data_IF_810763542717
#
_entry.id   IF_810763542717
#
_cell.length_a   1.000
_cell.length_b   1.000
_cell.length_c   1.000
_cell.angle_alpha   90.00
_cell.angle_beta   90.00
_cell.angle_gamma   90.00
#
_symmetry.space_group_name_H-M   'P 1'
#
loop_
_entity.id
_entity.type
_entity.pdbx_description
1 polymer ?
#
# COMPACT_ATOMS: atom_id res chain seq x y z
N UNK A 1 -36.55 -17.94 -47.14
CA UNK A 1 -37.01 -19.73 -47.36
C UNK A 1 -35.73 -20.07 -47.49
N UNK A 2 -35.19 -21.27 -47.08
CA UNK A 2 -34.11 -22.34 -47.04
C UNK A 2 -32.27 -22.33 -46.56
N UNK A 3 -32.10 -22.44 -44.84
CA UNK A 3 -30.95 -22.50 -44.91
C UNK A 3 -30.54 -24.04 -45.82
N UNK A 4 -29.69 -25.02 -45.30
CA UNK A 4 -29.09 -24.32 -43.88
C UNK A 4 -27.20 -25.35 -43.76
N UNK A 5 -26.83 -24.92 -42.60
CA UNK A 5 -25.38 -25.53 -41.93
C UNK A 5 -24.27 -26.05 -42.42
N UNK A 6 -23.20 -26.38 -42.05
CA UNK A 6 -23.05 -26.46 -40.55
C UNK A 6 -21.64 -27.07 -40.39
N UNK A 7 -20.68 -26.19 -39.27
CA UNK A 7 -19.84 -27.43 -38.57
C UNK A 7 -18.63 -27.90 -39.44
N UNK A 8 -17.09 -28.13 -38.71
CA UNK A 8 -16.89 -27.55 -37.05
C UNK A 8 -15.67 -27.86 -37.53
N UNK A 9 -14.70 -27.69 -36.46
CA UNK A 9 -13.97 -28.42 -35.61
C UNK A 9 -12.41 -28.47 -36.39
N UNK A 10 -11.39 -27.78 -35.04
CA UNK A 10 -10.08 -28.47 -35.18
C UNK A 10 -8.70 -28.84 -35.77
N UNK A 11 -7.52 -28.90 -35.63
CA UNK A 11 -6.60 -29.35 -35.71
C UNK A 11 -5.15 -28.60 -34.81
N UNK A 12 -5.44 -29.41 -33.77
CA UNK A 12 -4.14 -29.32 -33.05
C UNK A 12 -3.03 -30.68 -33.45
N UNK A 13 -1.79 -30.58 -33.54
CA UNK A 13 -0.65 -30.99 -33.25
C UNK A 13 0.73 -30.58 -33.24
N UNK A 14 1.26 -30.41 -32.05
CA UNK A 14 2.57 -30.96 -31.70
C UNK A 14 4.04 -31.29 -32.13
N UNK A 15 4.60 -30.25 -31.04
CA UNK A 15 6.00 -30.86 -31.42
C UNK A 15 6.80 -30.62 -30.00
N UNK A 16 6.37 -31.25 -28.89
CA UNK A 16 8.05 -31.37 -28.07
C UNK A 16 9.29 -32.30 -28.51
N UNK A 17 10.26 -32.13 -27.36
CA UNK A 17 11.18 -32.77 -27.83
C UNK A 17 12.80 -31.67 -28.03
N UNK A 18 13.72 -31.72 -27.79
CA UNK A 18 14.36 -32.77 -26.42
C UNK A 18 15.19 -32.61 -26.02
N UNK A 19 15.74 -32.86 -24.82
CA UNK A 19 16.51 -32.76 -23.76
C UNK A 19 17.39 -33.66 -23.80
N UNK A 20 18.91 -33.19 -23.95
CA UNK A 20 20.09 -34.21 -23.89
C UNK A 20 21.10 -34.11 -23.18
N UNK A 21 21.35 -34.58 -21.96
CA UNK A 21 22.33 -34.70 -21.19
C UNK A 21 23.89 -35.54 -21.66
N UNK A 22 24.88 -34.68 -21.62
CA UNK A 22 26.16 -35.60 -21.28
C UNK A 22 27.41 -34.60 -21.07
N UNK A 23 28.47 -34.79 -20.20
CA UNK A 23 28.92 -36.03 -19.27
C UNK A 23 29.59 -35.17 -18.22
N UNK A 24 30.03 -36.20 -17.01
CA UNK A 24 30.66 -35.92 -16.34
C UNK A 24 32.63 -35.90 -16.71
N UNK A 25 32.97 -35.24 -16.24
CA UNK A 25 34.70 -35.72 -15.59
C UNK A 25 35.18 -34.80 -14.15
N UNK A 26 35.22 -35.37 -13.31
CA UNK A 26 36.49 -35.63 -12.04
C UNK A 26 37.12 -34.04 -11.68
N UNK A 27 36.62 -34.56 -10.23
CA UNK A 27 37.65 -33.45 -9.40
C UNK A 27 39.52 -33.80 -9.42
N UNK A 28 39.80 -32.43 -8.83
CA UNK A 28 41.59 -33.26 -8.28
C UNK A 28 41.91 -32.70 -6.55
N UNK A 29 42.09 -33.05 -5.89
CA UNK A 29 42.27 -32.66 -4.64
C UNK A 29 42.85 -31.50 -4.26
N UNK A 30 42.41 -30.60 -2.53
CA UNK A 30 43.50 -30.79 -1.34
C UNK A 30 44.92 -29.40 -2.35
N UNK A 31 45.17 -28.32 -1.71
CA UNK A 31 46.07 -28.03 -0.94
C UNK A 31 45.43 -26.61 -0.16
N UNK A 32 46.07 -26.72 1.31
CA UNK A 32 45.99 -26.11 2.22
C UNK A 32 47.11 -24.67 1.80
N UNK A 33 46.87 -23.57 1.97
CA UNK A 33 47.58 -22.31 2.15
C UNK A 33 47.39 -21.31 3.02
N UNK A 34 48.58 -21.32 4.01
CA UNK A 34 48.19 -21.13 5.53
C UNK A 34 47.83 -19.63 5.83
N UNK A 35 47.38 -19.54 6.86
CA UNK A 35 47.21 -17.86 7.60
C UNK A 35 48.99 -17.74 7.84
N UNK A 36 48.35 -16.38 7.60
CA UNK A 36 49.64 -15.58 7.88
C UNK A 36 49.36 -14.52 9.02
N UNK A 37 49.71 -14.88 10.13
CA UNK A 37 49.88 -13.73 11.38
C UNK A 37 50.63 -12.99 11.17
N UNK A 38 50.12 -12.15 11.19
CA UNK A 38 50.79 -10.38 11.48
C UNK A 38 50.74 -10.06 13.00
N UNK A 39 52.41 -10.26 13.52
CA UNK A 39 52.86 -9.52 14.47
C UNK A 39 53.07 -8.30 13.98
N UNK A 40 52.01 -7.65 14.71
CA UNK A 40 52.14 -5.65 15.19
C UNK A 40 53.29 -5.78 16.40
N UNK A 41 54.37 -5.29 16.40
CA UNK A 41 55.45 -4.95 17.18
C UNK A 41 54.75 -4.41 18.57
N UNK A 42 55.18 -4.17 19.51
CA UNK A 42 54.45 -3.20 20.63
C UNK A 42 55.80 -2.40 20.97
N UNK A 43 55.62 -1.20 21.36
CA UNK A 43 56.33 -0.05 22.61
C UNK A 43 55.95 0.89 22.45
N UNK A 44 55.89 1.55 23.86
CA UNK A 44 54.67 2.62 24.80
C UNK A 44 54.94 3.51 24.37
N UNK A 45 54.04 4.37 25.72
CA UNK A 45 54.03 5.26 26.32
C UNK A 45 53.05 6.59 25.44
N UNK A 46 52.14 7.44 26.46
CA UNK A 46 52.02 7.87 27.55
C UNK A 46 50.87 7.91 27.68
N UNK A 47 50.09 7.82 29.20
CA UNK A 47 49.13 8.02 29.73
C UNK A 47 48.04 9.14 29.84
N UNK A 48 47.52 10.24 29.57
CA UNK A 48 46.86 11.01 30.27
C UNK A 48 45.34 10.54 30.78
N UNK A 49 44.58 10.84 31.50
CA UNK A 49 42.95 10.35 32.17
C UNK A 49 42.14 11.43 31.49
N UNK A 50 41.20 10.85 31.22
CA UNK A 50 39.34 11.02 31.42
C UNK A 50 38.47 10.46 31.89
N UNK A 51 38.18 10.09 32.98
CA UNK A 51 37.09 9.42 33.73
C UNK A 51 36.10 9.74 33.25
N UNK A 52 35.10 8.61 32.62
CA UNK A 52 33.67 8.81 32.56
C UNK A 52 33.14 7.94 34.05
N UNK A 53 32.56 8.88 34.30
CA UNK A 53 31.51 8.13 35.81
C UNK A 53 30.80 6.92 35.39
N UNK A 54 30.96 5.45 35.91
CA UNK A 54 29.59 4.52 35.94
C UNK A 54 28.98 4.86 36.77
N UNK A 55 27.63 4.87 36.28
CA UNK A 55 26.39 4.23 36.70
C UNK A 55 26.33 2.83 37.13
N UNK A 56 25.97 3.30 38.77
CA UNK A 56 25.64 1.86 39.40
C UNK A 56 24.50 0.70 39.42
N UNK A 57 24.54 -0.08 39.29
CA UNK A 57 23.54 -1.47 39.43
C UNK A 57 22.34 -1.04 40.03
N UNK A 58 21.47 -0.62 39.68
CA UNK A 58 19.88 -0.32 40.92
C UNK A 58 19.45 -1.61 40.21
N UNK A 59 18.63 -2.27 41.51
CA UNK A 59 17.97 -3.26 41.50
C UNK A 59 16.49 -3.28 40.68
N UNK A 60 16.65 -4.41 39.88
CA UNK A 60 14.86 -5.06 39.74
C UNK A 60 13.97 -5.07 40.74
N UNK A 61 13.30 -3.95 41.00
CA UNK A 61 12.33 -4.39 42.15
C UNK A 61 11.45 -2.90 42.09
N UNK A 62 12.08 -1.87 41.90
CA UNK A 62 11.29 -0.33 42.22
C UNK A 62 10.27 -0.03 40.91
N UNK A 63 10.51 -0.40 39.78
CA UNK A 63 9.63 -0.10 38.09
C UNK A 63 8.58 -0.67 38.48
N UNK A 64 7.84 -1.72 39.36
CA UNK A 64 7.04 -2.01 39.56
C UNK A 64 5.83 -1.89 40.39
N UNK A 65 6.16 -0.69 40.79
CA UNK A 65 5.29 -0.29 42.00
C UNK A 65 4.79 1.27 41.76
N UNK A 66 5.58 1.75 40.43
CA UNK A 66 5.09 3.16 40.28
C UNK A 66 4.52 3.43 38.68
N UNK A 67 4.48 2.30 38.47
CA UNK A 67 2.82 2.15 37.38
C UNK A 67 1.88 1.61 37.33
N UNK A 68 1.52 1.33 39.02
CA UNK A 68 0.30 1.09 39.28
C UNK A 68 -0.84 2.17 40.24
N UNK A 69 -0.31 3.23 40.17
CA UNK A 69 -0.65 4.74 40.77
C UNK A 69 -1.17 5.70 39.65
N UNK A 70 -1.26 5.29 38.51
CA UNK A 70 -2.03 6.54 37.68
C UNK A 70 -3.57 5.68 37.00
N UNK A 71 -3.98 5.30 37.19
CA UNK A 71 -5.36 4.85 37.12
C UNK A 71 -6.01 6.06 38.33
N UNK A 72 -7.60 6.82 37.59
CA UNK A 72 -8.01 8.06 38.29
C UNK A 72 -7.65 9.22 37.65
N UNK A 73 -7.75 9.62 36.20
CA UNK A 73 -8.46 10.66 35.92
C UNK A 73 -9.67 11.20 36.81
N UNK A 74 -9.98 12.68 37.55
CA UNK A 74 -11.94 12.67 37.87
C UNK A 74 -12.52 12.63 36.90
N UNK A 75 -13.51 12.61 37.74
CA UNK A 75 -14.98 11.72 36.63
C UNK A 75 -15.41 13.21 35.82
N UNK A 76 -14.69 14.45 36.73
CA UNK A 76 -15.43 15.53 35.87
C UNK A 76 -14.70 15.91 33.74
N UNK A 77 -13.64 15.43 33.84
CA UNK A 77 -13.03 15.76 32.76
C UNK A 77 -13.52 14.94 31.71
N UNK A 78 -14.00 13.60 31.81
CA UNK A 78 -14.40 12.51 30.83
C UNK A 78 -16.17 12.64 29.67
N UNK A 79 -16.20 13.63 30.64
CA UNK A 79 -17.58 14.67 30.22
C UNK A 79 -17.66 15.71 29.25
N UNK A 80 -16.61 16.33 29.77
CA UNK A 80 -16.05 17.56 28.87
C UNK A 80 -15.25 16.90 27.13
N UNK A 81 -14.97 16.02 27.05
CA UNK A 81 -14.39 15.60 25.87
C UNK A 81 -15.14 15.20 25.59
N UNK A 82 -15.81 13.69 25.85
CA UNK A 82 -17.70 13.31 25.07
C UNK A 82 -18.36 14.34 24.73
N UNK A 83 -18.22 15.67 24.79
CA UNK A 83 -19.15 16.53 24.26
C UNK A 83 -18.79 17.44 22.79
N UNK A 84 -17.99 17.04 22.00
CA UNK A 84 -17.24 17.31 21.27
C UNK A 84 -17.75 16.49 19.97
N UNK A 85 -18.63 15.58 20.07
CA UNK A 85 -19.50 14.57 19.00
C UNK A 85 -20.70 14.52 18.89
N UNK A 86 -20.80 14.72 20.40
CA UNK A 86 -22.99 14.73 20.77
C UNK A 86 -23.27 16.14 20.11
N UNK A 87 -22.86 17.24 19.45
CA UNK A 87 -23.55 18.09 19.22
C UNK A 87 -23.71 18.90 17.58
N UNK A 88 -23.52 17.32 16.45
CA UNK A 88 -22.85 17.54 15.39
C UNK A 88 -24.02 16.18 14.59
N UNK A 89 -24.69 15.00 15.44
CA UNK A 89 -24.92 13.83 15.31
C UNK A 89 -26.18 13.38 15.24
N UNK A 90 -27.16 14.48 15.16
CA UNK A 90 -28.56 14.02 15.54
C UNK A 90 -29.96 14.67 14.67
N UNK A 91 -29.24 15.29 14.05
CA UNK A 91 -30.31 16.14 12.64
C UNK A 91 -29.80 16.14 11.38
N UNK A 92 -29.38 14.93 10.74
CA UNK A 92 -29.13 14.88 9.59
C UNK A 92 -29.34 12.89 9.07
N UNK A 93 -29.77 12.68 10.15
CA UNK A 93 -30.12 10.91 9.42
C UNK A 93 -31.39 11.36 9.53
N UNK A 94 -31.63 11.54 7.68
CA UNK A 94 -32.74 12.37 7.22
C UNK A 94 -32.38 13.11 5.87
N UNK A 95 -31.86 13.37 5.07
CA UNK A 95 -31.33 13.60 3.62
C UNK A 95 -30.53 13.16 3.33
N UNK A 96 -30.92 12.06 2.11
CA UNK A 96 -30.28 11.41 1.67
C UNK A 96 -29.41 12.06 0.89
N UNK A 97 -28.05 12.51 0.38
CA UNK A 97 -27.34 12.55 -0.57
C UNK A 97 -28.19 11.47 -1.42
N UNK A 98 -28.99 11.29 -2.71
CA UNK A 98 -29.30 10.18 -3.54
C UNK A 98 -28.00 9.69 -3.84
N UNK A 99 -27.73 8.51 -3.27
CA UNK A 99 -26.25 7.81 -3.74
C UNK A 99 -25.73 8.11 -5.08
N UNK A 100 -24.99 8.85 -5.42
CA UNK A 100 -24.94 9.30 -7.08
C UNK A 100 -23.88 8.37 -7.49
N UNK A 101 -23.86 6.73 -6.75
CA UNK A 101 -22.69 5.87 -6.62
C UNK A 101 -23.71 4.47 -6.47
N UNK A 102 -24.78 5.08 -5.97
CA UNK A 102 -25.81 3.52 -6.17
C UNK A 102 -26.07 3.42 -7.72
N UNK A 103 -25.69 2.43 -8.23
CA UNK A 103 -26.09 1.66 -9.27
C UNK A 103 -27.48 1.09 -9.20
N UNK A 104 -28.77 0.97 -9.43
CA UNK A 104 -29.96 0.28 -10.10
C UNK A 104 -30.03 -0.04 -8.50
N UNK A 105 -30.53 0.10 -7.31
CA UNK A 105 -30.81 0.17 -6.16
C UNK A 105 -29.91 -0.94 -5.37
N UNK A 106 -28.73 -1.05 -5.91
CA UNK A 106 -27.66 -1.34 -5.08
C UNK A 106 -26.97 -0.63 -4.69
N UNK A 107 -26.20 -1.17 -2.94
CA UNK A 107 -24.67 -0.15 -2.47
C UNK A 107 -23.76 -0.22 -3.05
N UNK A 108 -23.39 1.24 -3.22
CA UNK A 108 -21.79 1.40 -3.82
C UNK A 108 -20.72 0.02 -3.17
N UNK A 109 -19.98 -0.96 -3.97
CA UNK A 109 -18.98 -1.47 -3.14
C UNK A 109 -17.50 -1.13 -3.10
N UNK A 110 -17.32 -1.05 -2.29
CA UNK A 110 -15.83 -0.47 -1.92
C UNK A 110 -15.03 -1.53 -0.76
N UNK A 111 -13.80 -1.99 -1.86
CA UNK A 111 -12.80 -2.89 -1.31
C UNK A 111 -11.51 -1.73 -0.83
N UNK A 112 -10.81 -2.32 0.49
CA UNK A 112 -9.66 -1.66 0.94
C UNK A 112 -8.76 -2.55 0.85
N UNK A 113 -7.64 -2.43 0.82
CA UNK A 113 -6.50 -3.42 0.52
C UNK A 113 -5.84 -3.12 2.28
N UNK A 114 -5.18 -4.53 2.49
CA UNK A 114 -4.85 -4.45 3.96
C UNK A 114 -5.08 -3.32 5.03
N UNK A 115 -6.93 -3.66 5.57
CA UNK A 115 -7.67 -3.03 6.01
C UNK A 115 -7.72 -3.87 7.41
N UNK A 116 -6.85 -4.65 8.08
CA UNK A 116 -7.55 -5.53 9.48
C UNK A 116 -6.91 -4.26 10.57
N UNK A 117 -5.52 -3.63 9.98
CA UNK A 117 -5.38 -2.47 11.35
C UNK A 117 -4.58 -1.17 10.38
N UNK A 118 -4.44 -0.38 11.47
CA UNK A 118 -3.48 0.64 11.35
C UNK A 118 -5.13 1.60 9.99
N UNK A 119 -4.06 2.57 8.95
CA UNK A 119 -4.98 3.90 8.33
C UNK A 119 -5.98 2.85 7.39
N UNK A 120 -5.93 1.83 6.72
CA UNK A 120 -6.99 0.65 6.10
C UNK A 120 -8.15 0.68 7.04
N UNK A 121 -7.88 0.40 8.20
CA UNK A 121 -9.31 -0.23 8.84
C UNK A 121 -9.80 1.07 8.89
N UNK A 122 -9.34 2.27 9.36
CA UNK A 122 -10.48 3.44 9.81
C UNK A 122 -10.85 3.78 7.95
N UNK A 123 -10.07 3.73 7.22
CA UNK A 123 -10.99 3.49 5.68
C UNK A 123 -11.92 2.75 5.49
N UNK A 124 -11.58 1.72 5.79
CA UNK A 124 -12.99 0.73 5.65
C UNK A 124 -14.08 1.04 6.42
N UNK A 125 -14.16 1.02 7.91
CA UNK A 125 -14.93 1.81 8.81
C UNK A 125 -15.73 3.05 8.70
N UNK A 126 -14.74 4.06 7.48
CA UNK A 126 -15.27 4.98 7.63
C UNK A 126 -16.49 5.06 5.75
N UNK A 127 -16.13 4.46 4.98
CA UNK A 127 -16.45 3.75 3.74
C UNK A 127 -17.87 3.07 4.80
N UNK A 128 -17.40 2.16 5.43
CA UNK A 128 -18.91 1.38 5.23
C UNK A 128 -19.88 2.39 6.46
N UNK A 129 -19.37 3.49 7.24
CA UNK A 129 -20.33 4.68 8.21
C UNK A 129 -21.19 5.62 6.76
N UNK A 130 -20.45 5.54 5.11
CA UNK A 130 -21.10 6.25 4.67
C UNK A 130 -22.44 5.09 4.01
N UNK A 131 -22.50 4.12 4.11
CA UNK A 131 -23.31 2.87 3.75
C UNK A 131 -22.93 2.26 2.53
N UNK A 132 -21.47 2.33 2.08
CA UNK A 132 -21.34 1.37 0.96
C UNK A 132 -20.62 0.07 1.86
N UNK A 133 -21.22 -0.81 0.73
CA UNK A 133 -20.90 -2.39 1.28
C UNK A 133 -19.24 -2.60 0.81
N UNK A 134 -18.82 -2.38 1.58
CA UNK A 134 -17.48 -2.65 2.05
C UNK A 134 -16.34 -3.83 2.85
N UNK A 135 -15.69 -4.43 1.63
CA UNK A 135 -15.00 -5.21 1.31
C UNK A 135 -13.78 -5.48 1.70
N UNK A 136 -13.48 -5.51 3.37
CA UNK A 136 -12.36 -5.55 4.33
C UNK A 136 -11.44 -6.47 3.35
N UNK A 137 -10.24 -6.14 3.25
CA UNK A 137 -9.28 -7.59 2.79
C UNK A 137 -7.35 -7.16 3.77
N UNK A 138 -7.63 -8.54 3.99
CA UNK A 138 -6.19 -8.68 4.88
C UNK A 138 -5.46 -9.87 4.13
N UNK A 139 -4.12 -10.01 4.06
CA UNK A 139 -3.61 -11.37 3.82
C UNK A 139 -3.59 -12.41 4.66
N UNK A 140 -3.47 -11.83 6.01
CA UNK A 140 -4.12 -12.84 7.03
C UNK A 140 -5.73 -12.92 7.17
N UNK A 141 -6.34 -13.99 7.24
CA UNK A 141 -7.24 -14.47 7.25
C UNK A 141 -7.79 -13.93 8.98
N UNK A 142 -7.35 -14.54 9.91
CA UNK A 142 -7.47 -14.35 11.14
C UNK A 142 -7.82 -13.17 11.84
N UNK A 143 -6.82 -11.89 11.51
CA UNK A 143 -6.27 -10.72 11.59
C UNK A 143 -7.83 -10.26 11.11
N UNK A 144 -8.26 -10.73 8.98
CA UNK A 144 -9.46 -10.08 8.60
C UNK A 144 -10.46 -10.12 9.21
N UNK A 145 -10.75 -11.31 9.55
CA UNK A 145 -12.19 -11.41 10.54
C UNK A 145 -12.43 -11.03 11.54
N UNK A 146 -11.27 -11.04 12.27
CA UNK A 146 -11.13 -10.51 14.08
C UNK A 146 -11.49 -8.87 13.37
N UNK A 147 -11.00 -8.14 12.74
CA UNK A 147 -11.17 -6.38 12.06
C UNK A 147 -12.87 -6.41 11.62
N UNK A 148 -12.81 -7.20 10.71
CA UNK A 148 -14.59 -7.27 10.38
C UNK A 148 -15.68 -7.40 11.14
N UNK A 149 -15.57 -8.16 12.04
CA UNK A 149 -16.44 -8.26 13.73
C UNK A 149 -16.02 -7.19 14.36
N UNK A 150 -15.11 -6.48 14.43
CA UNK A 150 -14.73 -5.43 15.25
C UNK A 150 -15.81 -4.53 14.22
N UNK A 151 -15.65 -4.02 13.61
CA UNK A 151 -16.56 -3.00 12.67
C UNK A 151 -18.06 -3.36 12.90
N UNK A 152 -18.22 -4.53 12.82
CA UNK A 152 -19.80 -4.72 12.66
C UNK A 152 -20.52 -5.18 13.82
N UNK A 153 -19.59 -5.51 15.25
CA UNK A 153 -19.56 -4.78 16.61
C UNK A 153 -20.34 -3.33 16.80
N UNK A 154 -19.51 -2.68 16.01
CA UNK A 154 -19.92 -1.06 15.93
C UNK A 154 -20.94 -0.68 15.72
N UNK A 155 -21.66 -1.36 14.94
CA UNK A 155 -22.93 -1.27 13.85
C UNK A 155 -23.32 -0.85 12.73
N UNK A 156 -21.60 -1.21 12.61
CA UNK A 156 -21.63 -1.02 10.94
C UNK A 156 -21.99 -2.02 9.96
N UNK A 157 -23.26 -1.80 9.19
CA UNK A 157 -23.72 -2.48 8.30
C UNK A 157 -22.71 -2.78 6.82
N UNK A 158 -22.98 -4.07 6.10
CA UNK A 158 -22.41 -4.27 5.24
C UNK A 158 -21.28 -4.76 4.93
N UNK A 159 -20.42 -4.40 6.20
CA UNK A 159 -19.04 -4.93 6.01
C UNK A 159 -18.88 -6.17 5.96
N UNK A 160 -18.12 -6.95 5.00
CA UNK A 160 -17.33 -8.30 4.77
C UNK A 160 -16.00 -8.08 4.53
N UNK A 161 -15.49 -9.45 5.34
CA UNK A 161 -13.85 -9.99 4.75
C UNK A 161 -13.38 -10.71 3.77
N UNK A 162 -12.53 -10.27 2.68
CA UNK A 162 -12.08 -11.66 2.32
C UNK A 162 -10.64 -11.56 1.97
N UNK A 163 -9.87 -12.61 2.00
CA UNK A 163 -8.21 -12.54 1.77
C UNK A 163 -7.95 -11.77 0.71
N UNK A 164 -6.98 -11.50 0.76
CA UNK A 164 -6.18 -10.95 -0.40
C UNK A 164 -4.96 -10.48 -0.02
N UNK A 165 -3.91 -11.00 -0.56
CA UNK A 165 -2.09 -10.41 -0.21
C UNK A 165 -2.03 -9.69 -1.65
N UNK A 166 -1.51 -8.48 -1.22
CA UNK A 166 -1.88 -8.44 -2.94
C UNK A 166 0.27 -8.86 -3.76
N UNK A 167 0.77 -9.53 -3.23
CA UNK A 167 2.34 -10.15 -3.52
C UNK A 167 1.99 -11.18 -3.81
N UNK A 168 0.81 -11.70 -3.98
CA UNK A 168 0.37 -13.35 -4.42
C UNK A 168 -0.56 -12.91 -5.55
N UNK A 169 -0.28 -13.51 -7.30
CA UNK A 169 -1.39 -13.28 -8.50
C UNK A 169 -2.36 -14.27 -7.90
N UNK A 170 -2.38 -15.37 -7.77
CA UNK A 170 -3.44 -16.52 -7.31
C UNK A 170 -4.20 -16.03 -6.33
N UNK A 171 -3.59 -15.73 -5.42
CA UNK A 171 -4.63 -14.40 -4.11
C UNK A 171 -5.46 -13.52 -4.80
N UNK A 172 -4.84 -12.77 -5.84
CA UNK A 172 -5.08 -11.66 -6.68
C UNK A 172 -6.31 -12.02 -7.43
N UNK A 173 -6.16 -13.13 -8.33
CA UNK A 173 -7.05 -14.19 -9.15
C UNK A 173 -8.43 -14.06 -8.22
N UNK A 174 -7.89 -15.45 -7.40
CA UNK A 174 -8.61 -15.53 -6.60
C UNK A 174 -9.94 -14.69 -6.46
N UNK A 175 -9.86 -13.51 -5.28
CA UNK A 175 -10.13 -12.62 -5.05
C UNK A 175 -11.03 -11.83 -5.85
N UNK A 176 -10.51 -11.30 -7.29
CA UNK A 176 -11.20 -10.96 -8.81
C UNK A 176 -12.83 -11.69 -8.82
N UNK A 177 -12.39 -13.12 -9.21
CA UNK A 177 -12.89 -14.31 -9.20
C UNK A 177 -14.32 -14.06 -7.91
N UNK A 178 -13.77 -14.03 -7.16
CA UNK A 178 -15.12 -13.99 -5.54
C UNK A 178 -15.83 -12.86 -5.98
N UNK A 179 -14.79 -11.55 -6.23
CA UNK A 179 -15.77 -9.83 -6.17
C UNK A 179 -16.63 -9.98 -6.65
N UNK A 180 -16.49 -10.22 -8.14
CA UNK A 180 -17.28 -10.50 -9.41
C UNK A 180 -18.61 -11.28 -9.00
N UNK A 181 -18.15 -12.64 -8.77
CA UNK A 181 -19.58 -13.36 -8.47
C UNK A 181 -20.24 -13.42 -7.43
N UNK A 182 -19.51 -12.30 -6.25
CA UNK A 182 -20.87 -11.95 -4.59
C UNK A 182 -21.00 -10.65 -5.00
N UNK A 183 -20.31 -9.93 -5.76
CA UNK A 183 -20.98 -8.37 -5.77
C UNK A 183 -21.08 -7.51 -6.91
N UNK A 184 -20.73 -8.50 -8.47
CA UNK A 184 -20.62 -7.98 -9.64
C UNK A 184 -19.99 -7.12 -10.44
N UNK A 185 -19.00 -6.87 -9.38
CA UNK A 185 -18.18 -5.61 -9.31
C UNK A 185 -17.62 -4.33 -8.26
N UNK A 186 -16.71 -3.73 -8.36
CA UNK A 186 -16.78 -2.58 -7.31
C UNK A 186 -17.13 -1.07 -8.02
N UNK A 187 -17.30 -0.19 -6.85
CA UNK A 187 -17.45 1.17 -7.28
C UNK A 187 -16.18 1.78 -7.01
N UNK A 188 -15.44 1.61 -5.94
CA UNK A 188 -13.96 1.93 -4.88
C UNK A 188 -13.18 1.13 -4.72
N UNK A 189 -12.01 1.62 -5.33
CA UNK A 189 -10.95 0.70 -5.09
C UNK A 189 -10.37 1.37 -3.78
N UNK A 190 -9.45 1.36 -2.89
CA UNK A 190 -8.24 1.88 -1.92
C UNK A 190 -7.53 0.83 -1.94
N UNK A 191 -6.32 1.25 -2.87
CA UNK A 191 -5.24 0.73 -2.98
C UNK A 191 -4.04 0.99 -1.22
N UNK A 192 -4.51 0.40 -0.02
CA UNK A 192 -3.75 0.71 0.91
C UNK A 192 -2.84 0.14 1.76
N UNK A 193 -2.73 -1.53 1.24
CA UNK A 193 -1.62 -2.07 1.55
C UNK A 193 -0.61 -1.74 1.12
N UNK A 194 0.66 -1.72 2.20
CA UNK A 194 2.05 -1.54 1.73
C UNK A 194 3.17 -2.27 2.96
N UNK A 195 4.31 -1.98 2.86
CA UNK A 195 5.11 -2.19 3.99
C UNK A 195 6.00 -1.09 3.81
N UNK A 196 7.21 -1.20 5.20
CA UNK A 196 8.39 -0.63 4.79
C UNK A 196 9.53 -1.24 6.21
N UNK A 197 10.57 -1.17 5.82
CA UNK A 197 11.60 -1.61 6.60
C UNK A 197 11.71 -1.00 7.92
N UNK A 198 12.15 -0.84 8.69
CA UNK A 198 12.32 -0.13 10.38
C UNK A 198 14.12 -0.21 10.13
N UNK A 199 14.05 0.66 11.02
CA UNK A 199 15.65 1.13 10.90
C UNK A 199 16.68 1.38 10.23
N UNK A 200 17.86 1.36 9.86
CA UNK A 200 18.13 1.52 8.78
C UNK A 200 19.34 0.31 7.25
N UNK A 201 17.80 -0.35 7.24
CA UNK A 201 17.57 -1.82 6.14
C UNK A 201 18.23 -1.23 5.16
N UNK A 202 18.91 -1.41 4.41
CA UNK A 202 19.61 -0.60 2.87
C UNK A 202 19.82 -1.97 2.52
N UNK A 203 19.18 -2.45 1.25
CA UNK A 203 19.73 -3.74 0.16
C UNK A 203 19.04 -4.06 -0.57
N UNK A 204 19.25 -4.75 -1.84
CA UNK A 204 19.04 -4.87 -3.15
C UNK A 204 17.64 -5.90 -2.63
N UNK A 205 18.07 -6.70 -2.14
CA UNK A 205 16.51 -8.10 -1.91
C UNK A 205 15.20 -7.10 -1.00
N UNK A 206 15.86 -6.16 -0.05
CA UNK A 206 14.59 -5.31 0.77
C UNK A 206 14.15 -4.28 -0.48
N UNK A 207 14.70 -3.72 -1.44
CA UNK A 207 14.62 -2.94 -2.37
C UNK A 207 13.13 -3.67 -3.30
N UNK A 208 13.69 -4.99 -3.68
CA UNK A 208 12.84 -5.98 -4.71
C UNK A 208 11.41 -6.43 -3.65
N UNK A 209 12.06 -6.41 -2.72
CA UNK A 209 10.41 -6.61 -1.57
C UNK A 209 9.65 -6.00 -1.58
N UNK A 210 10.09 -4.27 -1.41
CA UNK A 210 9.57 -3.36 -1.25
C UNK A 210 8.48 -2.94 -2.01
N UNK A 211 9.07 -2.79 -2.95
CA UNK A 211 8.52 -2.33 -4.71
C UNK A 211 7.60 -3.70 -4.90
N UNK A 212 7.99 -4.70 -4.82
CA UNK A 212 7.06 -6.11 -5.20
C UNK A 212 5.77 -5.63 -4.45
N UNK A 213 5.93 -5.91 -3.23
CA UNK A 213 4.38 -5.11 -2.31
C UNK A 213 4.01 -4.04 -3.01
N UNK A 214 4.26 -2.89 -2.84
CA UNK A 214 3.92 -1.20 -2.65
C UNK A 214 3.63 -1.16 -3.90
N UNK A 215 4.18 -1.46 -5.33
CA UNK A 215 3.98 -0.82 -6.53
C UNK A 215 3.62 -1.40 -7.43
N UNK A 216 4.58 -3.48 -7.28
CA UNK A 216 3.61 -4.26 -8.51
C UNK A 216 2.45 -4.63 -8.00
N UNK A 217 2.37 -5.45 -6.71
CA UNK A 217 1.03 -5.34 -5.98
C UNK A 217 0.05 -4.49 -6.24
N UNK A 218 0.39 -3.60 -6.02
CA UNK A 218 -1.09 -2.34 -6.18
C UNK A 218 -1.49 -1.86 -7.27
N UNK A 219 -0.23 -2.61 -8.58
CA UNK A 219 -0.94 -2.37 -9.85
C UNK A 219 -1.45 -3.55 -10.68
N UNK A 220 -0.88 -4.89 -9.76
CA UNK A 220 -1.84 -5.89 -9.88
C UNK A 220 -2.87 -6.32 -9.74
N UNK A 221 -2.94 -5.54 -8.41
CA UNK A 221 -4.46 -5.21 -8.22
C UNK A 221 -5.15 -4.45 -9.11
N UNK A 222 -4.92 -3.28 -9.16
CA UNK A 222 -5.70 -2.37 -10.22
C UNK A 222 -5.75 -3.20 -11.46
N UNK A 223 -5.09 -3.96 -12.28
CA UNK A 223 -5.50 -4.30 -13.23
C UNK A 223 -6.13 -5.68 -13.11
N UNK A 224 -6.19 -6.11 -11.96
CA UNK A 224 -7.28 -7.30 -11.77
C UNK A 224 -9.01 -6.67 -11.62
N UNK A 225 -9.19 -5.46 -11.03
CA UNK A 225 -10.47 -5.21 -10.64
C UNK A 225 -10.55 -4.23 -11.56
N UNK A 226 -9.96 -3.88 -12.51
CA UNK A 226 -10.58 -2.85 -13.42
C UNK A 226 -11.24 -2.80 -14.19
N UNK A 227 -11.13 -3.98 -15.08
CA UNK A 227 -12.77 -4.70 -15.70
C UNK A 227 -13.52 -5.06 -14.52
N UNK A 228 -13.47 -4.99 -13.47
CA UNK A 228 -14.96 -5.21 -12.45
C UNK A 228 -15.72 -3.75 -12.23
N UNK A 229 -14.52 -2.57 -12.54
CA UNK A 229 -15.44 -1.36 -12.01
C UNK A 229 -16.54 -1.26 -12.94
N UNK A 230 -17.93 -1.08 -12.35
CA UNK A 230 -19.15 -0.79 -12.87
C UNK A 230 -19.21 0.58 -13.02
N UNK A 231 -20.15 0.56 -14.13
CA UNK A 231 -20.75 1.70 -14.83
C UNK A 231 -21.75 2.87 -13.88
N UNK A 232 -21.21 3.94 -13.52
CA UNK A 232 -22.10 4.93 -12.76
C UNK A 232 -21.70 6.01 -13.39
N UNK A 233 -22.53 7.58 -13.17
CA UNK A 233 -22.59 8.65 -13.47
C UNK A 233 -22.07 9.54 -12.59
N UNK A 234 -21.61 9.45 -11.62
CA UNK A 234 -20.36 9.30 -10.33
C UNK A 234 -19.05 9.46 -11.04
N UNK A 235 -19.11 7.68 -12.11
CA UNK A 235 -17.73 7.36 -12.39
C UNK A 235 -17.17 6.45 -11.25
N UNK A 236 -15.95 5.40 -11.20
CA UNK A 236 -15.59 4.93 -10.29
C UNK A 236 -14.54 5.27 -9.83
N UNK A 237 -14.17 4.67 -8.50
CA UNK A 237 -12.76 5.35 -7.88
C UNK A 237 -11.64 4.24 -7.76
N UNK A 238 -10.43 4.51 -8.18
CA UNK A 238 -8.76 4.16 -7.42
C UNK A 238 -7.91 5.07 -6.52
N UNK A 239 -8.06 4.68 -5.42
CA UNK A 239 -7.18 5.44 -4.49
C UNK A 239 -6.33 4.84 -4.02
N UNK A 240 -4.58 5.13 -4.54
CA UNK A 240 -3.50 5.05 -3.91
C UNK A 240 -3.05 5.39 -2.81
N UNK A 241 -3.25 5.04 -1.57
CA UNK A 241 -2.27 5.16 -0.59
C UNK A 241 -0.98 5.48 -0.53
N UNK A 242 -0.26 6.34 -1.39
CA UNK A 242 1.01 6.56 -1.39
C UNK A 242 2.04 7.70 -0.30
N UNK A 243 2.94 7.89 -0.98
CA UNK A 243 3.48 8.68 0.50
C UNK A 243 4.30 10.28 -0.26
N UNK A 244 4.10 10.68 0.94
CA UNK A 244 4.86 12.06 0.60
C UNK A 244 6.26 11.69 0.45
N UNK A 245 7.17 10.88 0.77
CA UNK A 245 8.37 10.18 0.76
C UNK A 245 8.79 9.82 -0.38
N UNK A 246 7.64 9.65 -1.60
CA UNK A 246 7.53 9.28 -2.80
C UNK A 246 7.98 10.69 -3.67
N UNK A 247 7.83 11.52 -3.51
CA UNK A 247 7.82 12.66 -4.19
C UNK A 247 9.15 12.59 -5.00
N UNK A 248 9.14 13.26 -6.19
CA UNK A 248 10.01 13.86 -7.16
C UNK A 248 11.38 14.21 -6.61
N UNK A 249 11.15 15.14 -5.32
CA UNK A 249 12.43 15.90 -5.15
C UNK A 249 13.54 14.87 -4.61
N UNK A 250 13.09 13.55 -4.33
CA UNK A 250 13.64 12.71 -4.01
C UNK A 250 14.99 12.33 -4.87
N UNK A 251 14.95 12.26 -6.40
CA UNK A 251 15.55 11.92 -7.33
C UNK A 251 16.17 12.76 -8.09
N UNK A 252 17.73 12.68 -8.55
CA UNK A 252 17.93 13.46 -9.61
C UNK A 252 17.06 14.05 -11.08
N UNK A 253 17.69 15.74 -11.47
CA UNK A 253 17.22 16.01 -12.36
C UNK A 253 16.73 15.00 -13.30
N UNK A 254 17.76 14.47 -13.63
CA UNK A 254 17.28 13.36 -15.03
C UNK A 254 16.98 12.24 -14.62
N UNK A 255 16.44 11.79 -13.89
CA UNK A 255 15.30 10.79 -13.13
C UNK A 255 13.83 11.28 -13.26
N UNK A 256 14.52 12.60 -12.17
CA UNK A 256 13.13 13.46 -12.59
C UNK A 256 11.83 13.57 -13.69
N UNK A 257 13.01 14.08 -15.39
CA UNK A 257 12.37 13.80 -15.98
C UNK A 257 12.24 13.59 -16.87
N UNK A 258 12.67 11.76 -16.57
CA UNK A 258 12.06 10.16 -16.76
C UNK A 258 10.19 9.93 -16.38
N UNK A 259 10.33 10.53 -15.04
CA UNK A 259 9.59 10.40 -14.13
C UNK A 259 8.18 11.04 -13.93
N UNK A 260 8.65 12.60 -15.23
CA UNK A 260 7.66 13.90 -15.45
C UNK A 260 7.02 13.00 -16.61
N UNK A 261 7.89 12.38 -17.93
CA UNK A 261 7.63 12.29 -19.38
C UNK A 261 5.99 12.61 -19.93
N UNK A 262 5.67 13.00 -20.41
CA UNK A 262 4.01 12.67 -20.80
C UNK A 262 3.60 11.38 -21.27
N UNK A 263 4.82 10.43 -21.78
CA UNK A 263 5.01 9.62 -22.55
C UNK A 263 5.09 8.06 -21.50
N UNK A 264 5.60 8.66 -20.11
CA UNK A 264 5.96 7.42 -19.49
C UNK A 264 4.83 6.18 -19.36
N UNK A 265 5.48 4.97 -19.99
CA UNK A 265 4.90 3.80 -19.75
C UNK A 265 4.46 2.88 -18.46
N UNK A 266 4.14 1.97 -17.99
CA UNK A 266 4.30 0.89 -16.89
C UNK A 266 4.79 0.48 -17.31
N UNK A 267 5.94 -0.10 -18.68
CA UNK A 267 7.26 -0.90 -18.55
C UNK A 267 7.85 0.32 -18.47
N UNK A 268 8.63 1.17 -18.67
CA UNK A 268 9.19 1.99 -18.45
C UNK A 268 9.28 2.16 -16.84
N UNK A 269 7.96 2.25 -15.94
CA UNK A 269 8.36 2.45 -14.31
C UNK A 269 8.70 0.55 -14.25
N UNK A 270 8.34 -0.19 -14.77
CA UNK A 270 9.22 -1.60 -14.46
C UNK A 270 10.77 -1.64 -14.46
N UNK A 271 11.23 -1.05 -15.80
CA UNK A 271 13.03 -0.40 -16.08
C UNK A 271 13.01 0.00 -15.24
N UNK A 272 12.62 1.50 -14.50
CA UNK A 272 13.31 2.23 -13.50
C UNK A 272 13.13 1.27 -12.05
N UNK A 273 11.90 1.06 -11.94
CA UNK A 273 11.99 -0.04 -10.63
C UNK A 273 13.45 -1.26 -10.50
N UNK A 274 13.94 -1.81 -11.77
CA UNK A 274 14.33 -2.94 -11.83
C UNK A 274 15.90 -2.46 -11.87
N UNK A 275 16.43 -1.13 -12.78
CA UNK A 275 17.48 -0.03 -12.72
C UNK A 275 17.78 0.31 -11.62
N UNK A 276 17.18 0.50 -10.04
CA UNK A 276 17.09 0.82 -9.50
C UNK A 276 17.59 -0.13 -7.98
N UNK A 277 17.07 -1.14 -8.48
CA UNK A 277 17.77 -2.25 -7.26
C UNK A 277 18.97 -3.10 -7.70
N UNK A 278 18.96 -2.66 -9.56
CA UNK A 278 20.40 -3.24 -10.03
C UNK A 278 21.70 -2.32 -9.49
N UNK A 279 21.10 -0.81 -9.32
CA UNK A 279 21.76 0.33 -8.93
C UNK A 279 22.24 0.40 -7.04
N UNK A 280 21.26 -0.50 -6.50
CA UNK A 280 21.49 -0.87 -4.86
C UNK A 280 22.61 -2.03 -5.14
N UNK A 281 22.45 -3.20 -5.57
CA UNK A 281 23.08 -4.64 -6.37
C UNK A 281 24.54 -4.04 -6.70
N UNK A 282 24.55 -3.36 -7.11
CA UNK A 282 26.04 -2.80 -7.93
C UNK A 282 26.25 -1.67 -7.10
N UNK A 283 26.01 -1.35 -6.37
CA UNK A 283 26.83 0.22 -5.71
C UNK A 283 26.97 1.32 -6.82
N UNK A 284 26.27 1.37 -6.98
CA UNK A 284 26.10 2.59 -8.75
C UNK A 284 24.68 3.46 -8.30
N UNK A 285 24.02 3.57 -7.37
CA UNK A 285 22.75 3.77 -7.30
C UNK A 285 22.49 4.93 -6.95
N UNK A 286 23.24 5.74 -6.23
CA UNK A 286 23.83 7.35 -5.65
C UNK A 286 24.62 7.53 -7.26
N UNK A 287 25.20 7.22 -7.91
CA UNK A 287 25.98 8.28 -8.95
C UNK A 287 24.85 8.29 -10.16
N UNK A 288 23.91 6.92 -10.08
CA UNK A 288 22.86 7.35 -11.51
C UNK A 288 21.80 8.48 -10.17
N UNK A 289 21.69 8.70 -9.25
CA UNK A 289 20.84 10.09 -8.95
C UNK A 289 19.91 9.64 -8.45
N UNK A 290 19.72 7.91 -7.75
CA UNK A 290 18.37 7.15 -6.74
C UNK A 290 19.03 7.67 -5.69
N UNK A 291 18.13 8.03 -4.76
CA UNK A 291 18.28 8.16 -3.22
C UNK A 291 18.84 6.84 -2.23
N UNK A 292 19.31 7.10 -1.39
CA UNK A 292 19.39 5.82 -0.34
C UNK A 292 17.94 5.69 0.82
N UNK A 293 16.52 5.41 -0.34
CA UNK A 293 15.60 4.94 -0.05
C UNK A 293 14.46 4.20 -0.41
N UNK A 294 14.55 2.51 -0.02
CA UNK A 294 14.00 1.75 -0.42
C UNK A 294 11.89 2.39 -0.96
N UNK A 295 11.80 3.06 0.62
CA UNK A 295 9.97 3.06 0.65
C UNK A 295 9.67 3.89 -0.65
N UNK A 296 10.46 5.27 -0.05
CA UNK A 296 10.59 6.56 -1.11
C UNK A 296 10.58 6.13 -2.43
N UNK A 297 11.31 5.37 -2.92
CA UNK A 297 11.17 4.76 -4.34
C UNK A 297 10.28 3.73 -4.67
N UNK A 298 9.76 3.19 -3.97
CA UNK A 298 8.71 2.44 -3.90
C UNK A 298 7.13 3.35 -4.09
N UNK A 299 7.28 4.09 -3.01
CA UNK A 299 6.21 5.12 -2.93
C UNK A 299 5.98 6.15 -4.36
N UNK A 300 7.38 6.83 -4.77
CA UNK A 300 7.18 7.46 -6.71
C UNK A 300 6.86 6.31 -7.45
N UNK A 301 7.66 5.54 -7.81
CA UNK A 301 6.96 4.21 -8.50
C UNK A 301 4.96 4.26 -8.53
N UNK A 302 4.85 4.21 -7.07
CA UNK A 302 3.23 4.30 -7.39
C UNK A 302 2.32 5.36 -7.46
N UNK A 303 3.35 6.78 -7.13
CA UNK A 303 2.31 7.71 -7.51
C UNK A 303 2.63 7.81 -8.66
N UNK A 304 4.15 7.60 -9.52
CA UNK A 304 3.99 7.87 -11.00
C UNK A 304 2.71 6.76 -11.60
N UNK A 305 2.87 5.66 -11.15
CA UNK A 305 1.81 4.76 -11.94
C UNK A 305 0.39 5.28 -12.11
N UNK A 306 -0.12 6.01 -10.72
CA UNK A 306 -1.53 6.72 -10.76
C UNK A 306 -1.36 7.31 -11.87
N UNK A 307 -0.96 8.43 -12.34
CA UNK A 307 -0.50 9.11 -13.54
C UNK A 307 -0.92 8.62 -14.46
N UNK A 308 -0.06 7.36 -14.87
CA UNK A 308 0.10 6.62 -16.40
C UNK A 308 -1.38 5.67 -16.12
N UNK A 309 -1.70 5.71 -15.19
CA UNK A 309 -3.15 4.79 -15.55
C UNK A 309 -4.28 5.79 -15.51
N UNK A 310 -4.38 7.06 -15.06
CA UNK A 310 -5.66 7.96 -14.73
C UNK A 310 -5.21 8.53 -16.72
N UNK A 311 -4.23 8.65 -17.53
CA UNK A 311 -3.78 8.58 -18.80
C UNK A 311 -4.42 7.88 -19.02
N UNK A 312 -4.27 6.89 -18.58
CA UNK A 312 -4.55 5.72 -19.96
C UNK A 312 -6.14 5.03 -19.73
N UNK A 313 -6.79 5.73 -18.97
CA UNK A 313 -8.37 5.56 -18.42
C UNK A 313 -8.90 7.27 -18.99
N UNK A 314 -8.25 7.83 -19.56
CA UNK A 314 -8.52 9.23 -20.04
C UNK A 314 -9.98 9.07 -21.04
N UNK A 315 -9.34 8.31 -22.11
CA UNK A 315 -10.48 8.58 -23.18
C UNK A 315 -12.02 7.18 -22.85
N UNK A 316 -12.43 6.95 -21.45
CA UNK A 316 -13.23 5.99 -21.08
C UNK A 316 -14.57 6.99 -21.39
N UNK A 317 -15.66 6.03 -22.19
CA UNK A 317 -16.73 6.82 -22.28
C UNK A 317 -17.49 7.32 -21.57
N UNK A 318 -18.36 8.51 -21.45
CA UNK A 318 -19.11 9.20 -20.19
C UNK A 318 -20.35 7.73 -19.36
N UNK A 319 -20.61 7.96 -17.98
CA UNK A 319 -21.01 6.91 -17.66
C UNK A 319 -19.99 5.33 -17.17
N UNK A 320 -18.48 5.59 -18.07
CA UNK A 320 -17.67 4.83 -17.76
C UNK A 320 -16.24 4.93 -16.94
N UNK A 321 -16.62 6.80 -16.70
CA UNK A 321 -15.21 7.13 -16.29
C UNK A 321 -14.82 6.57 -14.72
N UNK A 322 -13.50 6.52 -14.65
CA UNK A 322 -12.18 6.52 -13.29
C UNK A 322 -11.94 7.22 -12.98
N UNK A 323 -11.57 7.87 -11.86
CA UNK A 323 -11.27 9.07 -11.02
C UNK A 323 -9.80 8.65 -10.38
N UNK A 324 -8.62 7.97 -10.99
CA UNK A 324 -7.45 7.77 -10.04
C UNK A 324 -6.60 8.51 -9.52
N UNK A 325 -6.29 8.54 -8.13
CA UNK A 325 -5.76 9.37 -7.40
C UNK A 325 -4.71 9.52 -6.30
N UNK A 326 -3.40 9.46 -6.10
CA UNK A 326 -2.60 9.17 -5.36
C UNK A 326 -2.44 9.89 -3.93
N UNK A 327 -2.34 9.55 -2.73
CA UNK A 327 -2.84 10.13 -1.74
C UNK A 327 -1.48 10.36 -0.46
N UNK A 328 -1.31 10.77 0.38
CA UNK A 328 -0.31 10.74 1.47
C UNK A 328 -1.58 11.46 3.17
N UNK A 329 -1.57 10.51 3.73
CA UNK A 329 -2.47 10.33 4.97
C UNK A 329 -1.67 11.11 5.95
N UNK A 330 -0.44 11.71 5.66
CA UNK A 330 0.13 11.90 6.45
C UNK A 330 1.34 11.33 7.23
N UNK A 331 1.61 11.48 8.14
CA UNK A 331 2.78 11.30 9.27
C UNK A 331 2.13 10.25 10.63
N UNK A 332 1.25 9.46 10.75
CA UNK A 332 0.55 8.38 11.28
C UNK A 332 0.87 7.94 12.07
N UNK A 333 0.27 7.61 13.34
CA UNK A 333 1.08 6.60 14.18
C UNK A 333 0.23 5.22 14.43
N UNK A 334 0.87 4.30 13.68
CA UNK A 334 0.53 2.91 13.38
C UNK A 334 2.25 1.60 13.24
N UNK A 335 1.90 0.97 13.63
CA UNK A 335 2.90 -0.48 13.56
C UNK A 335 4.32 0.36 12.94
N UNK A 336 4.01 0.79 11.59
CA UNK A 336 4.68 1.30 10.21
C UNK A 336 5.68 2.05 10.76
N UNK A 337 4.76 3.17 11.66
CA UNK A 337 5.82 4.17 12.04
C UNK A 337 5.76 4.47 13.55
N UNK A 338 6.17 2.97 14.18
CA UNK A 338 6.43 2.30 15.45
C UNK A 338 5.53 3.16 16.29
N UNK A 339 4.34 3.78 15.87
CA UNK A 339 3.51 4.78 17.11
C UNK A 339 4.12 6.36 17.09
N UNK A 340 5.35 6.62 16.33
CA UNK A 340 5.63 8.36 16.60
C UNK A 340 5.17 8.97 16.15
N UNK A 341 4.11 8.60 14.55
CA UNK A 341 3.15 9.78 13.88
C UNK A 341 3.03 10.80 14.37
N UNK A 342 2.45 12.19 14.23
CA UNK A 342 1.59 13.16 14.50
C UNK A 342 0.19 12.85 14.40
N UNK A 343 -0.65 12.16 13.19
CA UNK A 343 -1.55 11.82 13.26
C UNK A 343 -1.89 10.55 13.87
N UNK A 344 -2.98 10.59 14.08
CA UNK A 344 -3.82 8.69 14.71
C UNK A 344 -4.10 8.48 13.19
N UNK A 345 -4.50 6.70 13.12
CA UNK A 345 -4.87 6.21 11.94
C UNK A 345 -5.63 6.54 11.70
N UNK A 346 -6.83 7.22 12.39
CA UNK A 346 -8.17 7.77 11.73
C UNK A 346 -8.13 9.03 11.04
N UNK A 347 -7.20 9.60 11.94
CA UNK A 347 -7.10 11.05 10.75
C UNK A 347 -6.32 10.96 9.84
N UNK A 348 -6.03 10.00 9.71
CA UNK A 348 -4.61 9.48 8.26
C UNK A 348 -5.69 9.12 7.52
N UNK A 349 -7.17 8.68 7.62
CA UNK A 349 -7.85 7.92 6.68
C UNK A 349 -8.93 8.92 5.95
N UNK A 350 -8.56 10.17 6.49
CA UNK A 350 -9.38 11.37 6.08
C UNK A 350 -9.18 11.53 4.73
N UNK A 351 -8.21 11.73 4.00
CA UNK A 351 -7.80 12.20 2.58
C UNK A 351 -8.25 10.43 1.53
N UNK A 352 -8.03 9.53 2.19
CA UNK A 352 -8.51 8.65 1.10
C UNK A 352 -9.84 8.63 1.01
N UNK A 353 -10.56 8.64 2.47
CA UNK A 353 -11.58 8.69 2.65
C UNK A 353 -12.43 9.60 1.38
N UNK A 354 -12.09 11.05 1.99
CA UNK A 354 -12.12 12.05 0.56
C UNK A 354 -12.49 11.83 -0.59
N UNK A 355 -11.52 11.23 -1.45
CA UNK A 355 -11.51 11.02 -2.57
C UNK A 355 -11.47 9.53 -3.57
N UNK A 356 -12.23 8.78 -2.09
CA UNK A 356 -12.95 7.69 -2.84
C UNK A 356 -14.56 8.24 -2.76
N UNK A 357 -15.55 9.20 -2.32
CA UNK A 357 -16.61 9.60 -2.17
C UNK A 357 -17.10 11.18 -3.36
N UNK A 358 -15.46 11.76 -3.41
CA UNK A 358 -15.50 13.22 -3.65
C UNK A 358 -16.97 12.84 -5.05
N UNK A 359 -17.38 13.97 -4.96
CA UNK A 359 -18.30 14.00 -6.48
C UNK A 359 -17.25 14.06 -7.62
N UNK A 360 -18.07 14.43 -9.03
CA UNK A 360 -17.55 14.21 -10.08
C UNK A 360 -17.21 15.93 -10.25
N UNK A 361 -16.14 15.79 -10.73
CA UNK A 361 -15.78 17.05 -11.22
C UNK A 361 -14.98 17.96 -9.89
N UNK A 362 -15.44 17.49 -8.50
CA UNK A 362 -14.30 17.80 -7.33
C UNK A 362 -13.12 17.67 -6.98
N UNK A 363 -12.51 16.75 -7.86
CA UNK A 363 -11.34 16.10 -7.61
C UNK A 363 -10.68 15.79 -9.35
N UNK A 364 -9.89 16.45 -9.41
CA UNK A 364 -8.10 16.21 -10.70
C UNK A 364 -8.17 14.36 -10.26
N UNK A 365 -8.40 13.88 -11.50
CA UNK A 365 -8.04 12.78 -11.91
C UNK A 365 -6.01 12.33 -12.11
N UNK A 366 -5.80 11.61 -11.85
CA UNK A 366 -3.65 11.86 -12.13
C UNK A 366 -3.00 12.24 -10.96
N UNK A 367 -4.00 13.21 -10.26
CA UNK A 367 -2.91 13.77 -9.35
C UNK A 367 -2.45 13.23 -7.56
N UNK A 368 -1.56 14.13 -6.98
CA UNK A 368 -1.33 13.78 -6.18
C UNK A 368 -1.66 14.65 -4.66
N UNK A 369 -3.22 13.71 -3.56
CA UNK A 369 -3.18 14.90 -2.60
C UNK A 369 -2.78 14.41 -1.20
N UNK A 370 -3.18 15.95 -0.52
CA UNK A 370 -2.40 15.63 0.82
C UNK A 370 -3.35 16.54 1.79
N UNK A 371 -3.72 16.20 2.92
CA UNK A 371 -4.97 17.42 3.43
C UNK A 371 -6.00 17.49 2.48
N UNK A 372 -6.73 16.71 1.91
CA UNK A 372 -7.61 16.91 0.54
C UNK A 372 -7.67 17.67 -0.46
N UNK A 373 -5.88 18.30 -0.47
CA UNK A 373 -5.40 19.16 -1.44
C UNK A 373 -4.33 18.45 -2.39
N UNK A 374 -4.60 18.82 -3.53
CA UNK A 374 -3.83 18.19 -4.90
C UNK A 374 -2.44 19.21 -3.86
N UNK A 375 -1.41 18.41 -4.26
CA UNK A 375 0.37 18.44 -4.07
C UNK A 375 0.91 18.32 -5.06
N UNK A 376 2.17 19.07 -5.90
CA UNK A 376 2.99 18.89 -6.40
C UNK A 376 3.58 17.29 -5.99
N UNK A 377 4.16 16.34 -7.04
CA UNK A 377 4.95 15.10 -6.40
C UNK A 377 5.37 14.85 -7.72
#
# INVERSE_FOLDING_TARGET
MFAPSATAASSASLLASSIQAQGLTRLPSSRAVRARTLRLVGSPLQRRLHSNPRIPPESKSAHRHQLQARSEAPEPLIRALGRFFTACGAAAAGAGMENAWASEGRPAVAVVTGANKGIGFYIARGLAGQGLATVLTARDPGLGQEAAKKLQGEGLQGVEFHQLDISDQSSIDSFACWLKDAHGGLDVLVNNAGMAYKGDTFGAEEAAKTIATNYSGTRAVCEALLPLLRPSKAGARIVNVGSSAGKLRIVSPALKARFTSPTLTVTDLDGLAAEFIKGIKEGTYKGAGWPESMYGVSKLLENAYTRVLARQLEGRPDGEKVLVSACCPGWCATDMSSWRGRKTAEEGADTPIYLSLVPPGKAATGQFYADRKTEDF
#
